data_IF_802785266428
#
_entry.id   IF_802785266428
#
_cell.length_a   1.000
_cell.length_b   1.000
_cell.length_c   1.000
_cell.angle_alpha   90.00
_cell.angle_beta   90.00
_cell.angle_gamma   90.00
#
_symmetry.space_group_name_H-M   'P 1'
#
loop_
_entity.id
_entity.type
_entity.pdbx_description
1 polymer ?
#
# COMPACT_ATOMS: atom_id res chain seq x y z
N UNK A 1 8.19 28.21 -6.79
CA UNK A 1 8.72 27.28 -6.56
C UNK A 1 9.20 26.51 -7.24
N UNK A 2 10.25 26.11 -7.80
CA UNK A 2 10.99 25.37 -9.30
C UNK A 2 10.10 24.60 -8.78
N UNK A 3 9.63 23.78 -10.24
CA UNK A 3 9.67 22.88 -10.47
C UNK A 3 10.54 21.42 -10.14
N UNK A 4 11.78 21.86 -9.67
CA UNK A 4 13.16 21.26 -9.50
C UNK A 4 12.84 21.04 -8.30
N UNK A 5 12.19 21.66 -7.17
CA UNK A 5 12.47 21.38 -5.66
C UNK A 5 11.07 20.82 -5.49
N UNK A 6 10.15 20.53 -6.56
CA UNK A 6 8.98 19.92 -5.91
C UNK A 6 9.22 18.43 -6.11
N UNK A 7 9.97 18.34 -7.64
CA UNK A 7 10.72 16.29 -7.69
C UNK A 7 11.42 16.54 -6.48
N UNK A 8 12.32 16.99 -5.87
CA UNK A 8 13.22 16.48 -4.68
C UNK A 8 12.16 16.67 -3.88
N UNK A 9 11.81 17.24 -2.79
CA UNK A 9 10.68 17.27 -2.36
C UNK A 9 9.86 15.37 -2.58
N UNK A 10 9.72 15.55 -3.69
CA UNK A 10 8.62 14.08 -3.71
C UNK A 10 9.92 13.20 -3.81
N UNK A 11 11.07 12.86 -4.83
CA UNK A 11 12.26 11.93 -4.66
C UNK A 11 12.69 11.89 -3.07
N UNK A 12 12.74 12.64 -2.22
CA UNK A 12 12.90 12.30 -1.19
C UNK A 12 11.77 12.13 -0.28
N UNK A 13 10.46 12.32 -0.43
CA UNK A 13 9.32 11.65 0.58
C UNK A 13 9.50 9.86 0.43
N UNK A 14 9.79 9.80 -1.27
CA UNK A 14 10.15 8.45 -1.94
C UNK A 14 11.46 7.45 -0.99
N UNK A 15 12.29 8.59 -0.46
CA UNK A 15 13.34 7.96 0.23
C UNK A 15 13.33 7.35 1.42
N UNK A 16 12.63 8.93 2.13
CA UNK A 16 12.28 8.75 3.64
C UNK A 16 11.27 7.44 4.10
N UNK A 17 10.44 7.57 3.28
CA UNK A 17 9.71 6.28 3.34
C UNK A 17 10.19 4.97 3.27
N UNK A 18 11.43 4.49 3.32
CA UNK A 18 12.06 3.68 3.73
C UNK A 18 11.63 2.41 2.97
N UNK A 19 13.16 1.94 2.35
CA UNK A 19 13.49 0.45 2.10
C UNK A 19 13.30 -0.61 3.08
N UNK A 20 11.87 -0.60 3.56
CA UNK A 20 11.61 -1.54 5.22
C UNK A 20 11.39 -2.76 4.50
N UNK A 21 12.50 -3.72 4.98
CA UNK A 21 12.19 -5.52 4.57
C UNK A 21 10.82 -5.15 6.17
N UNK A 22 9.47 -4.40 6.29
CA UNK A 22 8.19 -4.56 6.90
C UNK A 22 7.69 -6.08 6.42
N UNK A 23 6.70 -7.05 6.83
CA UNK A 23 5.87 -7.55 6.45
C UNK A 23 5.11 -6.63 5.77
N UNK A 24 3.84 -6.94 4.68
CA UNK A 24 2.96 -5.75 4.05
C UNK A 24 1.83 -5.51 5.01
N UNK A 25 1.61 -6.19 6.10
CA UNK A 25 0.37 -6.05 7.32
C UNK A 25 1.59 -4.54 8.40
N UNK A 26 2.79 -4.70 9.03
CA UNK A 26 3.45 -3.38 9.21
C UNK A 26 3.44 -2.68 8.27
N UNK A 27 3.56 -2.38 7.02
CA UNK A 27 4.14 -1.19 6.35
C UNK A 27 2.39 -0.53 6.24
N UNK A 28 1.30 -1.72 6.39
CA UNK A 28 -0.15 -0.57 5.84
C UNK A 28 -0.43 -0.30 7.43
N UNK A 29 -0.02 -1.40 8.73
CA UNK A 29 -0.73 -0.15 9.94
C UNK A 29 -0.08 1.16 9.77
N UNK A 30 1.38 0.87 10.07
CA UNK A 30 2.08 2.66 10.32
C UNK A 30 1.58 3.38 9.51
N UNK A 31 1.10 2.94 7.70
CA UNK A 31 0.93 3.91 7.20
C UNK A 31 -0.67 4.52 7.60
N UNK A 32 -1.32 3.34 7.33
CA UNK A 32 -2.59 3.72 7.95
C UNK A 32 -2.99 4.72 9.18
N UNK A 33 -2.04 4.88 10.31
CA UNK A 33 -2.58 5.31 11.94
C UNK A 33 -1.99 6.63 11.02
N UNK A 34 -0.72 6.78 10.59
CA UNK A 34 -0.59 8.04 10.00
C UNK A 34 -1.96 8.73 9.30
N UNK A 35 -2.01 8.61 8.47
CA UNK A 35 -3.29 8.59 7.57
C UNK A 35 -4.65 9.16 8.50
N UNK A 36 -4.66 7.68 9.00
CA UNK A 36 -6.09 8.23 9.84
C UNK A 36 -6.10 9.13 11.02
N UNK A 37 -5.33 9.42 11.49
CA UNK A 37 -4.92 10.56 12.72
C UNK A 37 -4.95 11.87 11.87
N UNK A 38 -4.71 12.09 10.42
CA UNK A 38 -4.60 13.37 9.94
C UNK A 38 -6.25 13.82 9.88
N UNK A 39 -6.50 15.32 10.24
CA UNK A 39 -7.88 15.71 10.20
C UNK A 39 -8.41 15.94 9.21
N UNK A 40 -9.61 15.78 8.68
CA UNK A 40 -10.50 15.26 7.32
C UNK A 40 -10.04 14.77 6.31
N UNK A 41 -9.35 13.22 7.08
CA UNK A 41 -9.65 11.96 5.64
C UNK A 41 -10.29 11.26 6.37
N UNK A 42 -11.44 10.81 5.32
CA UNK A 42 -12.06 9.25 5.66
C UNK A 42 -11.02 8.09 5.74
N UNK A 43 -11.45 6.95 6.78
CA UNK A 43 -10.90 6.00 6.95
C UNK A 43 -10.65 5.56 5.71
N UNK A 44 -11.57 4.79 4.64
CA UNK A 44 -11.72 4.14 3.14
C UNK A 44 -10.67 4.73 2.75
N UNK A 45 -10.00 6.24 2.67
CA UNK A 45 -9.26 7.24 1.47
C UNK A 45 -7.68 6.64 2.15
N UNK A 46 -8.06 6.29 3.41
CA UNK A 46 -6.52 6.06 4.33
C UNK A 46 -6.33 4.33 4.21
N UNK A 47 -6.93 3.83 4.27
CA UNK A 47 -7.29 2.20 3.81
C UNK A 47 -6.62 1.71 2.24
N UNK A 48 -7.46 2.73 1.56
CA UNK A 48 -7.23 2.64 -0.31
C UNK A 48 -5.51 2.98 -0.27
N UNK A 49 -5.13 4.07 0.04
CA UNK A 49 -3.63 4.60 0.15
C UNK A 49 -2.97 3.90 0.35
N UNK A 50 -2.88 3.78 1.53
CA UNK A 50 -2.07 2.49 2.13
C UNK A 50 -1.29 1.48 1.72
N UNK A 51 -2.71 0.14 1.29
CA UNK A 51 -2.37 -0.75 0.52
C UNK A 51 -2.44 -0.41 -0.61
N UNK A 52 -2.33 0.77 -1.18
CA UNK A 52 -1.68 1.12 -2.70
C UNK A 52 -0.56 1.20 -2.56
N UNK A 53 0.42 2.29 -1.95
CA UNK A 53 1.94 2.21 -0.88
C UNK A 53 2.24 1.02 -1.15
N UNK A 54 1.82 0.11 -0.24
CA UNK A 54 2.76 -0.49 0.63
C UNK A 54 2.51 -1.73 -0.71
N UNK A 55 1.22 -2.02 -1.25
CA UNK A 55 1.31 -3.15 -2.30
C UNK A 55 2.65 -2.82 -3.77
N UNK A 56 2.40 -1.37 -4.29
CA UNK A 56 3.65 -0.91 -4.50
C UNK A 56 5.31 -1.34 -4.23
N UNK A 57 5.68 -0.71 -2.94
CA UNK A 57 6.58 -1.01 -2.86
C UNK A 57 7.47 -2.75 -2.21
N UNK A 58 5.92 -3.73 -1.91
CA UNK A 58 6.55 -4.93 -2.09
C UNK A 58 7.00 -5.58 -3.47
N UNK A 59 6.02 -5.08 -4.56
CA UNK A 59 6.20 -5.35 -5.93
C UNK A 59 8.22 -4.58 -5.82
N UNK A 60 8.08 -3.59 -5.93
CA UNK A 60 9.80 -2.96 -6.05
C UNK A 60 10.18 -3.50 -5.15
N UNK A 61 10.19 -4.59 -4.30
CA UNK A 61 11.14 -4.93 -4.29
C UNK A 61 11.32 -6.60 -4.74
N UNK A 62 10.35 -7.08 -4.70
CA UNK A 62 10.32 -8.58 -5.49
C UNK A 62 10.80 -8.64 -7.06
N UNK A 63 10.58 -7.33 -8.27
CA UNK A 63 10.91 -7.41 -9.41
C UNK A 63 11.97 -6.54 -9.73
N UNK A 64 13.01 -7.40 -10.09
CA UNK A 64 14.08 -6.66 -11.69
C UNK A 64 12.92 -5.59 -12.47
N UNK A 65 13.63 -4.34 -11.94
CA UNK A 65 12.57 -2.65 -12.27
C UNK A 65 12.61 -2.95 -14.04
N UNK A 66 13.00 -4.26 -14.90
CA UNK A 66 13.02 -4.20 -15.87
C UNK A 66 11.93 -4.90 -17.37
N UNK A 67 10.80 -5.90 -16.59
CA UNK A 67 9.84 -6.28 -17.38
C UNK A 67 8.29 -6.57 -16.61
N UNK A 68 7.63 -6.06 -16.63
CA UNK A 68 6.22 -6.14 -16.08
C UNK A 68 6.06 -5.76 -14.87
N UNK A 69 5.08 -4.46 -14.55
CA UNK A 69 4.39 -4.48 -13.31
C UNK A 69 3.25 -5.53 -14.28
N UNK A 70 3.18 -6.95 -13.27
CA UNK A 70 2.79 -7.92 -14.14
C UNK A 70 1.47 -7.34 -13.66
N UNK A 71 0.17 -7.90 -14.93
CA UNK A 71 -1.06 -8.09 -14.76
C UNK A 71 -1.25 -8.60 -13.15
N UNK A 72 -1.15 -9.58 -12.79
CA UNK A 72 -1.34 -9.93 -11.24
C UNK A 72 -1.23 -8.81 -10.13
N UNK A 73 0.08 -7.81 -10.29
CA UNK A 73 0.12 -6.61 -9.82
C UNK A 73 -1.26 -5.88 -9.61
N UNK A 74 -2.03 -5.57 -10.38
CA UNK A 74 -3.25 -4.89 -11.28
C UNK A 74 -4.61 -5.86 -10.51
N UNK A 75 -4.45 -7.17 -10.78
CA UNK A 75 -5.44 -7.85 -10.08
C UNK A 75 -5.31 -8.06 -8.63
N UNK A 76 -4.19 -7.85 -7.71
CA UNK A 76 -3.90 -8.14 -6.47
C UNK A 76 -4.93 -6.59 -5.98
N UNK A 77 -3.91 -5.81 -6.48
CA UNK A 77 -4.41 -4.20 -6.26
C UNK A 77 -6.02 -4.26 -6.36
N UNK A 78 -6.69 -4.25 -7.27
CA UNK A 78 -8.36 -4.45 -7.04
C UNK A 78 -8.75 -5.31 -6.65
N UNK A 79 -8.62 -6.53 -6.21
CA UNK A 79 -9.25 -7.30 -5.42
C UNK A 79 -9.31 -6.72 -3.77
N UNK A 80 -8.18 -6.61 -3.63
CA UNK A 80 -7.81 -6.10 -2.22
C UNK A 80 -8.36 -4.49 -1.77
N UNK A 81 -8.83 -3.85 -2.61
CA UNK A 81 -8.98 -2.37 -2.88
C UNK A 81 -10.38 -2.72 -2.42
N UNK A 82 -11.16 -3.27 -2.99
CA UNK A 82 -12.50 -3.97 -2.84
C UNK A 82 -12.94 -4.76 -1.76
N UNK A 83 -12.02 -5.65 -0.84
CA UNK A 83 -12.12 -6.47 -0.39
C UNK A 83 -11.64 -6.66 0.86
N UNK A 84 -10.65 -5.76 1.19
CA UNK A 84 -9.64 -5.40 2.22
C UNK A 84 -9.79 -4.52 2.87
N UNK A 85 -10.37 -3.24 2.26
CA UNK A 85 -10.46 -1.49 3.00
C UNK A 85 -11.12 -1.26 3.52
N UNK A 86 -12.35 -1.97 3.59
CA UNK A 86 -13.25 -2.31 4.78
C UNK A 86 -13.15 -2.79 6.33
N UNK A 87 -12.08 -3.37 6.13
CA UNK A 87 -11.26 -4.10 7.70
C UNK A 87 -10.63 -3.08 8.36
N UNK A 88 -10.25 -1.96 8.03
CA UNK A 88 -9.57 -1.12 8.76
C UNK A 88 -10.90 -0.14 9.01
N UNK A 89 -10.38 0.33 10.77
CA UNK A 89 -11.60 1.43 11.13
C UNK A 89 -10.58 2.50 12.45
N UNK A 90 -11.36 3.31 12.54
CA UNK A 90 -10.32 4.41 13.12
C UNK A 90 -9.21 4.09 14.33
N UNK A 91 -9.60 3.04 15.20
CA UNK A 91 -9.22 2.40 16.03
C UNK A 91 -7.97 1.09 16.05
N UNK A 92 -8.47 0.44 15.00
CA UNK A 92 -7.49 -0.80 14.32
C UNK A 92 -7.75 -0.95 13.03
N UNK A 93 -6.24 -0.43 12.44
CA UNK A 93 -5.52 -0.84 11.52
C UNK A 93 -5.78 -1.68 10.90
N UNK A 94 -6.44 -3.30 11.79
CA UNK A 94 -6.53 -4.92 11.42
C UNK A 94 -5.52 -5.39 10.48
N UNK A 95 -4.41 -4.68 10.81
CA UNK A 95 -2.83 -5.52 10.33
C UNK A 95 -3.12 -6.78 9.47
N UNK A 96 -3.41 -7.25 10.57
CA UNK A 96 -3.42 -8.94 10.38
C UNK A 96 -4.63 -9.68 9.22
N UNK A 97 -5.64 -8.82 9.47
CA UNK A 97 -6.66 -9.20 8.48
C UNK A 97 -6.39 -8.77 6.91
N UNK A 98 -5.91 -7.52 7.14
CA UNK A 98 -6.26 -6.71 6.07
C UNK A 98 -4.77 -8.12 5.12
N UNK A 99 -3.48 -8.11 5.97
CA UNK A 99 -2.36 -8.88 5.39
C UNK A 99 -3.06 -10.24 5.04
N UNK A 100 -3.46 -10.97 5.11
CA UNK A 100 -4.22 -12.40 5.20
C UNK A 100 -5.11 -12.36 4.07
N UNK A 101 -5.98 -10.93 3.89
CA UNK A 101 -7.48 -10.68 2.24
C UNK A 101 -6.43 -10.57 1.31
N UNK A 102 -4.79 -9.86 1.75
CA UNK A 102 -3.80 -9.69 0.91
C UNK A 102 -3.23 -10.74 -0.07
N UNK A 103 -3.23 -11.86 0.49
CA UNK A 103 -2.20 -13.20 0.39
C UNK A 103 -3.80 -13.49 -0.05
N UNK A 104 -4.89 -14.07 -0.14
CA UNK A 104 -5.79 -14.42 -0.29
C UNK A 104 -6.61 -13.85 -2.08
N UNK A 105 -6.10 -12.62 -2.18
CA UNK A 105 -6.35 -11.90 -3.61
C UNK A 105 -4.84 -12.09 -4.34
N UNK A 106 -3.94 -12.78 -3.59
CA UNK A 106 -3.00 -12.90 -4.53
C UNK A 106 -2.92 -14.19 -4.99
N UNK A 107 -3.29 -15.48 -4.28
CA UNK A 107 -3.81 -16.84 -4.55
C UNK A 107 -4.74 -16.38 -5.48
N UNK A 108 -6.00 -15.78 -5.59
CA UNK A 108 -6.95 -15.75 -6.26
C UNK A 108 -6.62 -15.20 -8.10
N UNK A 109 -5.88 -14.39 -7.25
CA UNK A 109 -5.23 -14.00 -9.19
C UNK A 109 -4.28 -15.06 -9.75
N UNK A 110 -3.37 -15.54 -8.53
CA UNK A 110 -2.79 -16.80 -9.19
C UNK A 110 -3.83 -17.84 -10.24
N UNK A 111 -4.55 -17.61 -10.10
CA UNK A 111 -5.72 -18.94 -10.28
C UNK A 111 -6.87 -18.44 -11.63
N UNK A 112 -6.58 -17.11 -11.90
CA UNK A 112 -7.38 -16.03 -11.87
C UNK A 112 -7.11 -16.53 -14.28
#
# INVERSE_FOLDING_TARGET
MKNSELILVMLVLSLVAGKSTASFGKCYAKCFVVCAITPGIPVGTCAAKCLTDCLFRAASTTADFNDQIDTRYFCKLGCATSLCTKFSTKKDPAEKKVGSCVDSCSQKCINA
#
